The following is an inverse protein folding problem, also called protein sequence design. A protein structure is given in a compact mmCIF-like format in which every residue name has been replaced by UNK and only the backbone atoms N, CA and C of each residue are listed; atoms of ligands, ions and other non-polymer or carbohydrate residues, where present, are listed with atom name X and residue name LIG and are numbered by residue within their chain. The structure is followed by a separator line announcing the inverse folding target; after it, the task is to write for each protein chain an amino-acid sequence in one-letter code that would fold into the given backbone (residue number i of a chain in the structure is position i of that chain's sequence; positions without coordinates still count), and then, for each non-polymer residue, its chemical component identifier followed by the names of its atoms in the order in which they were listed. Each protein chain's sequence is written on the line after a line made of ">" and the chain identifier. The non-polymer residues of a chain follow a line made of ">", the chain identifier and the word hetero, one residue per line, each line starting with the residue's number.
data_IF_679022405705
#
_entry.id   IF_679022405705
#
_cell.length_a   1.000
_cell.length_b   1.000
_cell.length_c   1.000
_cell.angle_alpha   90.00
_cell.angle_beta   90.00
_cell.angle_gamma   90.00
#
_symmetry.space_group_name_H-M   'P 1'
#
loop_
_entity.id
_entity.type
_entity.pdbx_description
1 polymer ?
#
# COMPACT_ATOMS: atom_id res chain seq x y z
N UNK A 1 -15.15 24.20 12.92
CA UNK A 1 -15.56 23.74 12.04
C UNK A 1 -15.55 22.70 11.88
N UNK A 2 -16.24 22.17 10.78
CA UNK A 2 -16.09 20.45 10.95
C UNK A 2 -15.28 20.25 9.23
N UNK A 3 -14.62 19.37 9.37
CA UNK A 3 -14.05 18.83 7.98
C UNK A 3 -14.84 17.84 7.34
N UNK A 4 -15.04 18.15 6.44
CA UNK A 4 -15.80 17.09 5.25
C UNK A 4 -15.11 15.95 4.78
N UNK A 5 -15.80 15.47 4.29
CA UNK A 5 -14.99 14.17 3.46
C UNK A 5 -14.73 14.65 2.15
N UNK A 6 -13.42 14.32 1.74
CA UNK A 6 -12.80 14.71 0.73
C UNK A 6 -11.75 13.37 0.00
N UNK A 7 -11.56 12.89 -0.91
CA UNK A 7 -10.86 11.62 -1.31
C UNK A 7 -10.67 11.71 -2.95
N UNK A 8 -9.31 11.48 -3.26
CA UNK A 8 -8.87 11.03 -4.37
C UNK A 8 -7.72 9.77 -4.77
N UNK A 9 -7.78 9.28 -6.01
CA UNK A 9 -6.58 8.68 -6.65
C UNK A 9 -6.23 8.79 -7.81
N UNK A 10 -4.97 8.80 -7.67
CA UNK A 10 -4.23 8.52 -9.44
C UNK A 10 -3.66 7.40 -9.73
N UNK A 11 -3.31 6.88 -10.74
CA UNK A 11 -2.30 5.88 -10.78
C UNK A 11 -1.36 5.73 -12.55
N UNK A 12 -0.60 5.35 -12.72
CA UNK A 12 0.00 4.93 -14.18
C UNK A 12 1.26 3.54 -13.92
N UNK A 13 0.54 3.09 -14.86
CA UNK A 13 1.35 2.14 -14.75
C UNK A 13 2.12 2.05 -16.80
N UNK A 14 2.99 1.44 -16.41
CA UNK A 14 3.93 1.46 -17.79
C UNK A 14 4.74 -0.25 -18.13
N UNK A 15 4.58 -0.83 -19.17
CA UNK A 15 4.64 -1.72 -19.75
C UNK A 15 5.99 -2.20 -21.03
N UNK A 16 7.55 -2.27 -20.67
CA UNK A 16 8.24 -2.48 -21.70
C UNK A 16 8.60 -3.97 -21.95
N UNK A 17 8.70 -4.57 -22.69
CA UNK A 17 9.08 -5.84 -22.68
C UNK A 17 8.30 -6.98 -21.76
N UNK A 18 8.71 -7.36 -21.20
CA UNK A 18 8.90 -8.37 -19.74
C UNK A 18 8.48 -7.45 -18.39
N UNK A 19 9.16 -6.47 -18.38
CA UNK A 19 9.05 -5.60 -17.02
C UNK A 19 7.70 -4.73 -17.21
N UNK A 20 7.10 -4.71 -16.17
CA UNK A 20 5.72 -3.31 -15.27
C UNK A 20 6.63 -2.37 -14.35
N UNK A 21 6.23 -1.07 -14.73
CA UNK A 21 6.69 -0.48 -13.48
C UNK A 21 5.23 -0.12 -13.16
N UNK A 22 4.81 0.28 -11.69
CA UNK A 22 3.43 1.06 -11.37
C UNK A 22 4.11 2.19 -10.75
N UNK A 23 3.08 3.20 -10.44
CA UNK A 23 3.20 4.01 -9.45
C UNK A 23 1.57 4.61 -9.11
N UNK A 24 1.42 5.39 -8.20
CA UNK A 24 0.19 5.07 -7.83
C UNK A 24 0.06 6.25 -6.42
N UNK A 25 -0.88 7.09 -5.92
CA UNK A 25 -1.05 7.96 -5.05
C UNK A 25 -3.01 7.79 -4.70
N UNK A 26 -3.02 8.00 -3.42
CA UNK A 26 -4.66 8.61 -3.16
C UNK A 26 -4.35 9.48 -1.98
N UNK A 27 -5.64 9.87 -1.64
CA UNK A 27 -5.38 11.03 0.12
C UNK A 27 -6.96 10.48 0.12
N UNK A 28 -7.64 10.47 1.31
CA UNK A 28 -8.32 10.47 2.00
C UNK A 28 -8.80 11.20 3.26
N UNK A 29 -9.34 13.21 3.29
CA UNK A 29 -9.41 13.40 4.16
C UNK A 29 -10.84 13.36 5.03
N UNK A 30 -11.46 12.59 6.22
CA UNK A 30 -12.18 11.62 6.75
C UNK A 30 -13.21 13.12 7.32
N UNK A 31 -14.28 13.10 7.65
CA UNK A 31 -15.47 13.77 8.08
C UNK A 31 -14.71 13.73 9.33
N UNK A 32 -14.23 15.24 9.70
CA UNK A 32 -13.92 15.40 11.69
C UNK A 32 -13.93 16.82 11.98
N UNK A 33 -14.41 16.98 13.20
CA UNK A 33 -14.22 18.27 14.12
C UNK A 33 -13.27 18.82 14.24
N UNK A 34 -12.48 20.00 13.88
CA UNK A 34 -11.63 20.51 13.58
C UNK A 34 -11.13 20.51 14.72
N UNK A 35 -9.58 20.46 15.18
CA UNK A 35 -8.65 20.84 16.70
C UNK A 35 -8.81 21.98 16.61
N UNK A 36 -8.90 22.26 18.28
CA UNK A 36 -8.76 23.96 18.79
C UNK A 36 -7.84 23.24 19.99
N UNK A 37 -6.55 22.57 20.38
CA UNK A 37 -5.83 22.20 21.22
C UNK A 37 -4.66 21.78 20.45
N UNK A 38 -3.53 22.52 20.75
CA UNK A 38 -2.22 22.25 20.59
C UNK A 38 -1.81 20.50 20.64
N UNK A 39 -1.49 19.67 20.03
CA UNK A 39 -1.23 18.45 20.25
C UNK A 39 -2.48 17.37 20.12
N UNK A 40 -3.47 18.21 19.32
CA UNK A 40 -4.92 17.23 19.16
C UNK A 40 -4.39 16.35 18.41
N UNK A 41 -5.13 15.28 18.41
CA UNK A 41 -4.56 13.81 17.46
C UNK A 41 -5.79 13.36 16.53
N UNK A 42 -6.50 15.24 15.66
CA UNK A 42 -7.61 14.90 14.76
C UNK A 42 -6.81 15.24 13.61
N UNK A 43 -7.14 13.65 12.43
CA UNK A 43 -6.62 13.80 11.51
C UNK A 43 -6.83 14.64 10.37
N UNK A 44 -6.21 15.27 9.58
CA UNK A 44 -6.74 15.76 8.56
C UNK A 44 -6.59 15.38 7.34
N UNK A 45 -5.84 14.47 6.59
CA UNK A 45 -6.06 13.43 5.78
C UNK A 45 -4.79 12.09 6.08
N UNK A 46 -4.90 11.15 5.49
CA UNK A 46 -4.29 10.07 4.84
C UNK A 46 -3.68 10.14 3.59
N UNK A 47 -2.83 10.07 3.33
CA UNK A 47 -1.99 10.29 1.69
C UNK A 47 -1.28 8.87 1.92
N UNK A 48 -1.68 8.00 0.79
CA UNK A 48 -1.02 6.35 -0.08
C UNK A 48 -0.39 7.02 -1.35
N UNK A 49 0.96 6.40 -0.93
CA UNK A 49 2.23 6.41 -1.86
C UNK A 49 2.25 5.00 -2.16
N UNK A 50 2.43 4.30 -3.23
CA UNK A 50 2.63 2.86 -3.98
C UNK A 50 3.24 2.95 -5.09
N UNK A 51 4.49 2.04 -5.26
CA UNK A 51 5.12 1.56 -6.53
C UNK A 51 5.20 0.10 -6.56
N UNK A 52 5.28 -0.04 -7.85
CA UNK A 52 5.36 -1.71 -8.07
C UNK A 52 6.09 -1.92 -9.28
N UNK A 53 6.90 -2.81 -9.41
CA UNK A 53 7.84 -3.73 -10.28
C UNK A 53 7.74 -4.81 -10.11
N UNK A 54 7.13 -5.17 -11.76
CA UNK A 54 6.42 -6.53 -11.78
C UNK A 54 7.83 -7.30 -12.87
N UNK A 55 8.05 -8.41 -13.41
CA UNK A 55 9.05 -9.01 -14.40
C UNK A 55 8.46 -10.46 -14.76
N UNK A 56 8.32 -10.81 -15.20
CA UNK A 56 8.12 -11.90 -16.51
C UNK A 56 9.12 -12.69 -16.87
N UNK A 57 9.78 -13.52 -15.81
CA UNK A 57 10.90 -14.12 -16.00
C UNK A 57 11.19 -15.13 -17.76
N UNK A 58 9.49 -15.97 -17.32
CA UNK A 58 9.19 -16.52 -19.11
C UNK A 58 7.31 -16.37 -18.72
N UNK A 59 7.08 -17.27 -19.76
CA UNK A 59 5.80 -17.57 -19.94
C UNK A 59 5.03 -18.18 -18.72
N UNK A 60 5.50 -19.09 -18.01
CA UNK A 60 5.26 -19.46 -17.05
C UNK A 60 5.57 -18.81 -15.59
N UNK A 61 6.78 -17.80 -14.96
CA UNK A 61 7.07 -17.95 -13.83
C UNK A 61 7.00 -16.07 -14.59
N UNK A 62 6.47 -15.42 -13.10
CA UNK A 62 6.89 -13.90 -13.08
C UNK A 62 6.47 -13.39 -11.35
N UNK A 63 8.02 -12.69 -11.21
CA UNK A 63 7.66 -12.12 -9.83
C UNK A 63 7.50 -10.49 -9.74
N UNK A 64 7.10 -10.20 -8.61
CA UNK A 64 7.02 -8.46 -8.35
C UNK A 64 7.25 -7.82 -7.33
N UNK A 65 8.02 -7.21 -7.13
CA UNK A 65 7.82 -6.15 -5.90
C UNK A 65 6.94 -5.36 -5.64
N UNK A 66 6.23 -5.00 -4.44
CA UNK A 66 5.46 -3.77 -4.06
C UNK A 66 5.88 -2.90 -3.16
N UNK A 67 5.90 -1.79 -3.17
CA UNK A 67 6.33 -0.61 -1.53
C UNK A 67 5.39 0.34 -1.43
N UNK A 68 4.55 0.37 -0.33
CA UNK A 68 3.22 1.19 -0.02
C UNK A 68 3.92 1.70 1.41
N UNK A 69 3.33 3.28 0.78
CA UNK A 69 3.64 3.99 2.39
C UNK A 69 2.44 4.71 2.94
N UNK A 70 1.98 4.58 3.92
CA UNK A 70 0.62 5.36 4.32
C UNK A 70 0.79 6.53 5.19
N UNK A 71 0.58 8.01 5.32
CA UNK A 71 1.06 8.88 5.50
C UNK A 71 -0.21 9.21 6.40
N UNK A 72 -0.36 9.42 7.70
CA UNK A 72 -1.09 9.91 8.32
C UNK A 72 -1.03 11.31 9.00
N UNK A 73 -2.08 12.30 8.57
CA UNK A 73 -1.66 13.97 8.90
C UNK A 73 -2.62 14.54 9.80
N UNK A 74 -2.18 15.28 10.63
CA UNK A 74 -3.16 15.70 11.83
C UNK A 74 -3.36 17.22 11.42
N UNK A 75 -4.69 18.03 11.73
CA UNK A 75 -4.64 19.30 11.72
C UNK A 75 -4.16 19.81 12.70
N UNK A 76 -3.49 19.23 13.45
CA UNK A 76 -2.20 20.13 14.32
C UNK A 76 -0.96 19.93 13.92
N UNK A 77 -0.14 21.05 13.38
CA UNK A 77 1.40 20.48 13.21
C UNK A 77 2.28 20.62 14.16
N UNK A 78 2.11 20.66 15.57
CA UNK A 78 2.83 20.07 16.70
C UNK A 78 2.86 19.24 16.91
N UNK A 79 1.66 17.88 16.83
CA UNK A 79 1.33 16.60 16.69
C UNK A 79 2.32 15.67 15.64
N UNK A 80 3.56 14.90 15.77
CA UNK A 80 3.77 13.99 15.27
C UNK A 80 2.93 12.66 14.36
N UNK A 81 3.04 12.36 13.44
CA UNK A 81 2.89 11.34 12.87
C UNK A 81 3.48 10.01 12.40
N UNK A 82 3.08 8.52 12.59
CA UNK A 82 4.34 8.10 12.80
C UNK A 82 3.13 6.94 10.98
N UNK A 83 4.30 7.08 10.14
CA UNK A 83 3.74 6.34 8.72
C UNK A 83 3.86 4.80 9.08
N UNK A 84 3.01 4.40 7.80
CA UNK A 84 2.91 2.88 8.10
C UNK A 84 3.88 2.27 6.60
N UNK A 85 4.70 1.90 6.60
CA UNK A 85 5.62 0.68 5.48
C UNK A 85 5.22 -0.20 5.04
N UNK A 86 4.57 -1.18 3.86
CA UNK A 86 4.54 -1.87 3.64
C UNK A 86 5.58 -2.37 2.38
N UNK A 87 5.93 -3.41 2.54
CA UNK A 87 7.13 -4.05 1.31
C UNK A 87 6.44 -5.55 0.90
N UNK A 88 6.18 -6.02 -0.10
CA UNK A 88 5.82 -6.97 -0.63
C UNK A 88 6.09 -8.01 -1.90
N UNK A 89 7.16 -9.30 -1.77
CA UNK A 89 7.18 -9.03 -2.90
C UNK A 89 6.42 -10.94 -3.24
N UNK A 90 5.89 -10.97 -4.42
CA UNK A 90 5.61 -11.98 -5.52
C UNK A 90 6.11 -12.76 -5.87
N UNK A 91 5.33 -14.31 -5.60
CA UNK A 91 6.00 -15.02 -7.29
C UNK A 91 4.93 -16.11 -7.89
N UNK A 92 4.55 -15.85 -9.24
CA UNK A 92 3.69 -16.64 -9.84
C UNK A 92 4.23 -17.67 -10.57
N UNK A 93 3.72 -19.43 -10.63
CA UNK A 93 4.58 -20.20 -11.22
C UNK A 93 2.84 -20.39 -12.00
N UNK A 94 2.90 -20.55 -13.34
CA UNK A 94 1.54 -21.47 -14.19
C UNK A 94 2.01 -22.62 -14.54
N UNK A 95 1.63 -23.60 -14.44
CA UNK A 95 1.57 -24.93 -14.97
C UNK A 95 0.40 -26.10 -15.26
N UNK A 96 0.12 -25.15 -17.06
CA UNK A 96 -1.20 -25.68 -17.42
C UNK A 96 -2.42 -25.73 -16.91
N UNK A 97 -3.10 -25.38 -16.71
CA UNK A 97 -4.42 -25.06 -15.79
C UNK A 97 -4.15 -24.90 -14.50
N UNK A 98 -2.84 -24.56 -14.33
CA UNK A 98 -2.78 -24.81 -12.43
C UNK A 98 -1.79 -23.49 -12.35
N UNK A 99 -2.05 -22.47 -11.22
CA UNK A 99 -1.42 -21.43 -11.05
C UNK A 99 -0.75 -21.41 -9.95
N UNK A 100 0.17 -21.09 -8.89
CA UNK A 100 0.59 -21.37 -7.49
C UNK A 100 1.38 -19.74 -7.51
N UNK A 101 0.88 -19.12 -6.66
CA UNK A 101 1.29 -17.86 -6.18
C UNK A 101 1.61 -18.04 -4.79
N UNK A 102 2.90 -16.96 -4.57
CA UNK A 102 3.19 -17.02 -2.77
C UNK A 102 3.26 -15.60 -2.63
N UNK A 103 3.17 -14.92 -2.10
CA UNK A 103 3.53 -13.48 -1.62
C UNK A 103 3.99 -13.61 -0.01
N UNK A 104 4.60 -12.47 0.01
CA UNK A 104 5.47 -12.28 1.38
C UNK A 104 5.23 -10.82 1.32
N UNK A 105 4.53 -10.39 2.58
CA UNK A 105 4.14 -8.97 3.17
C UNK A 105 5.02 -8.74 4.10
N UNK A 106 5.63 -7.77 4.65
CA UNK A 106 5.57 -6.99 5.79
C UNK A 106 5.29 -5.57 6.27
N UNK A 107 5.18 -5.23 7.32
CA UNK A 107 4.32 -3.98 7.46
C UNK A 107 4.99 -3.44 8.55
N UNK A 108 5.48 -1.88 8.60
CA UNK A 108 6.15 -1.59 9.94
C UNK A 108 5.23 -0.71 10.38
N UNK A 109 5.26 -0.47 11.57
CA UNK A 109 4.09 0.59 11.85
C UNK A 109 3.15 0.20 11.79
N UNK A 110 2.35 -0.51 12.11
CA UNK A 110 0.74 -1.06 11.80
C UNK A 110 0.25 0.10 12.80
N UNK A 111 -1.33 0.43 12.03
CA UNK A 111 -2.08 1.36 12.63
C UNK A 111 -1.58 2.53 13.52
N UNK A 112 -0.38 2.85 12.28
CA UNK A 112 0.83 4.43 12.89
C UNK A 112 0.85 4.51 13.86
N UNK A 113 1.66 3.46 15.15
CA UNK A 113 1.90 3.16 16.03
C UNK A 113 3.55 2.75 15.50
N UNK A 114 4.32 3.60 16.37
CA UNK A 114 5.68 3.01 16.37
C UNK A 114 6.29 1.74 16.74
N UNK A 115 6.77 0.69 16.15
CA UNK A 115 7.50 -0.45 16.33
C UNK A 115 6.31 -1.24 16.65
N UNK A 116 5.59 -1.27 15.51
CA UNK A 116 4.18 -2.08 15.85
C UNK A 116 4.66 -2.98 14.37
N UNK A 117 5.08 -3.87 14.10
CA UNK A 117 5.83 -4.75 12.86
C UNK A 117 4.60 -5.83 12.68
N UNK A 118 4.21 -6.15 11.30
CA UNK A 118 3.71 -7.42 11.28
C UNK A 118 4.09 -8.15 9.85
N UNK A 119 4.40 -8.76 9.43
CA UNK A 119 4.64 -10.01 8.58
C UNK A 119 3.39 -10.97 8.16
N UNK A 120 2.84 -11.13 6.33
CA UNK A 120 1.96 -12.24 6.19
C UNK A 120 2.48 -12.77 5.27
N UNK A 121 2.38 -14.12 5.23
CA UNK A 121 2.68 -15.22 3.72
C UNK A 121 1.52 -15.60 3.44
N UNK A 122 1.27 -15.49 2.23
CA UNK A 122 -0.05 -15.98 1.12
C UNK A 122 0.38 -17.44 0.32
N UNK A 123 0.19 -18.30 0.56
CA UNK A 123 -0.14 -19.09 -0.34
C UNK A 123 -1.36 -19.55 -1.16
N UNK A 124 -1.69 -19.13 -2.44
CA UNK A 124 -2.62 -19.79 -2.71
C UNK A 124 -2.46 -20.46 -4.29
N UNK A 125 -3.34 -21.41 -4.54
CA UNK A 125 -3.26 -22.69 -5.85
C UNK A 125 -4.38 -22.36 -6.21
N UNK A 126 -4.84 -22.25 -7.89
CA UNK A 126 -5.87 -21.29 -8.43
C UNK A 126 -5.68 -22.85 -9.95
N UNK A 127 -6.73 -23.01 -10.56
CA UNK A 127 -7.25 -24.08 -11.12
C UNK A 127 -8.14 -23.52 -12.06
N UNK A 128 -7.77 -23.69 -13.24
CA UNK A 128 -8.77 -23.19 -14.46
C UNK A 128 -9.39 -24.75 -15.04
N UNK A 129 -10.62 -24.90 -15.60
CA UNK A 129 -11.21 -25.71 -15.53
C UNK A 129 -12.14 -25.40 -17.20
#
# INVERSE_FOLDING_TARGET
>A
ETQLQEGGAYGIEYSIANVTVGYGKSYLAPTTTAAVTAGATTVEYYENTGMSVGFAVNDQLSVSYTTETSEQNFQTSSTASTDIDMNSIQVAYSLGGATLSIAQADYDNVSHSEGTDASDTIIALNFEF
#
